data_IF_811691598162
#
_entry.id   IF_811691598162
#
_cell.length_a   1.000
_cell.length_b   1.000
_cell.length_c   1.000
_cell.angle_alpha   90.00
_cell.angle_beta   90.00
_cell.angle_gamma   90.00
#
_symmetry.space_group_name_H-M   'P 1'
#
loop_
_entity.id
_entity.type
_entity.pdbx_description
1 polymer ?
#
# COMPACT_ATOMS: atom_id res chain seq x y z
N UNK A 1 13.26 5.65 3.11
CA UNK A 1 11.85 6.59 2.24
C UNK A 1 11.61 5.39 1.36
N UNK A 2 10.49 4.32 1.25
CA UNK A 2 9.88 4.42 0.39
C UNK A 2 8.79 4.97 0.62
N UNK A 3 8.75 6.13 -0.58
CA UNK A 3 7.85 6.72 -1.69
C UNK A 3 8.32 6.11 -2.65
N UNK A 4 7.58 4.89 -3.00
CA UNK A 4 7.12 4.67 -4.68
C UNK A 4 6.84 5.72 -5.11
N UNK A 5 7.87 5.90 -6.72
CA UNK A 5 7.72 6.77 -7.97
C UNK A 5 6.18 6.18 -8.14
N UNK A 6 5.78 5.09 -8.18
CA UNK A 6 4.83 4.40 -8.69
C UNK A 6 3.74 4.13 -7.59
N UNK A 7 2.78 4.63 -7.74
CA UNK A 7 1.76 4.24 -6.80
C UNK A 7 0.45 3.74 -7.65
N UNK A 8 -0.30 2.85 -7.03
CA UNK A 8 -1.55 2.00 -7.54
C UNK A 8 -2.50 3.02 -7.07
N UNK A 9 -3.80 2.40 -7.28
CA UNK A 9 -5.20 3.53 -6.94
C UNK A 9 -5.19 2.78 -5.23
N UNK A 10 -4.93 1.31 -5.44
CA UNK A 10 -4.90 0.55 -3.29
C UNK A 10 -3.58 1.25 -2.85
N UNK A 11 -2.67 1.62 -3.22
CA UNK A 11 -1.57 1.99 -2.82
C UNK A 11 -1.58 2.98 -1.64
N UNK A 12 -2.72 3.57 -1.46
CA UNK A 12 -2.79 4.74 -0.22
C UNK A 12 -3.55 4.04 0.90
N UNK A 13 -3.70 3.12 0.95
CA UNK A 13 -4.66 1.97 1.51
C UNK A 13 -3.29 1.12 2.13
N UNK A 14 -2.46 0.88 1.75
CA UNK A 14 -1.18 0.00 2.34
C UNK A 14 0.08 0.96 3.75
N UNK A 15 -0.18 0.43 5.02
CA UNK A 15 0.74 1.20 5.97
C UNK A 15 1.84 0.03 5.74
N UNK A 16 3.16 1.20 5.90
CA UNK A 16 4.31 0.28 6.39
C UNK A 16 4.41 -0.49 8.17
N UNK A 17 4.96 -1.33 8.31
CA UNK A 17 4.81 -2.21 9.16
C UNK A 17 3.78 -2.85 9.52
N UNK A 18 2.92 -2.62 9.00
CA UNK A 18 1.42 -3.15 9.25
C UNK A 18 1.38 -4.12 8.21
N UNK A 19 1.01 -3.85 7.05
CA UNK A 19 0.71 -4.76 5.90
C UNK A 19 1.98 -5.14 4.91
N UNK A 20 2.88 -4.78 4.99
CA UNK A 20 4.17 -4.81 4.62
C UNK A 20 5.57 -4.42 5.55
N UNK A 21 6.50 -4.79 4.84
CA UNK A 21 8.03 -4.45 5.46
C UNK A 21 8.66 -2.98 4.69
N UNK A 22 8.90 -2.24 4.87
CA UNK A 22 9.57 -1.41 3.82
C UNK A 22 11.03 -1.56 3.40
N UNK A 23 11.22 -1.02 2.58
CA UNK A 23 12.48 -1.72 2.12
C UNK A 23 13.45 -0.27 1.55
N UNK A 24 14.26 0.03 1.59
CA UNK A 24 14.86 1.57 1.01
C UNK A 24 15.53 1.71 -0.33
N UNK A 25 15.55 2.52 -1.30
CA UNK A 25 15.92 2.21 -3.05
C UNK A 25 17.44 2.60 -2.61
N UNK A 26 17.70 3.61 -2.40
CA UNK A 26 18.99 3.84 -2.23
C UNK A 26 19.62 2.88 -2.09
N UNK A 27 19.99 1.93 -0.66
CA UNK A 27 20.45 0.93 -0.20
C UNK A 27 20.01 -0.11 0.11
N UNK A 28 19.67 -0.99 -1.17
CA UNK A 28 18.21 -1.93 -1.63
C UNK A 28 18.93 -3.43 -1.01
N UNK A 29 20.29 -3.50 -1.41
CA UNK A 29 21.10 -4.70 -0.54
C UNK A 29 21.02 -5.09 0.58
N UNK A 30 21.30 -3.58 1.87
CA UNK A 30 21.50 -3.41 2.72
C UNK A 30 20.22 -3.75 3.72
N UNK A 31 19.25 -2.92 3.48
CA UNK A 31 18.22 -3.06 3.90
C UNK A 31 17.07 -4.13 3.59
N UNK A 32 17.00 -5.14 2.07
CA UNK A 32 17.03 -6.43 1.86
C UNK A 32 17.72 -7.41 3.10
N UNK A 33 18.95 -7.51 3.24
CA UNK A 33 19.56 -8.09 4.40
C UNK A 33 19.38 -7.85 5.87
N UNK A 34 18.93 -6.74 6.14
CA UNK A 34 18.39 -6.61 7.36
C UNK A 34 17.20 -7.18 7.64
N UNK A 35 15.99 -6.84 6.66
CA UNK A 35 14.90 -7.04 6.64
C UNK A 35 14.93 -8.60 6.90
N UNK A 36 15.37 -9.57 5.58
CA UNK A 36 15.71 -11.25 6.15
C UNK A 36 16.17 -11.13 7.38
N UNK A 37 16.96 -10.83 8.08
CA UNK A 37 18.32 -11.72 8.62
C UNK A 37 17.14 -11.22 10.44
N UNK A 38 16.32 -9.79 10.03
CA UNK A 38 15.90 -9.48 11.61
C UNK A 38 14.67 -9.81 11.67
N UNK A 39 14.02 -10.44 10.71
CA UNK A 39 12.68 -10.89 10.23
C UNK A 39 12.43 -12.54 10.81
N UNK A 40 13.68 -13.07 10.32
CA UNK A 40 13.86 -14.40 10.63
C UNK A 40 14.18 -14.43 12.34
N UNK A 41 14.89 -13.64 13.12
CA UNK A 41 14.74 -13.83 14.53
C UNK A 41 13.45 -12.69 15.09
N UNK A 42 12.16 -12.58 14.42
CA UNK A 42 10.99 -11.73 15.25
C UNK A 42 10.08 -12.46 14.57
N UNK A 43 9.96 -14.06 13.60
CA UNK A 43 8.97 -13.92 12.65
C UNK A 43 7.51 -14.22 13.71
N UNK A 44 7.28 -14.51 14.98
CA UNK A 44 5.98 -14.69 15.83
C UNK A 44 5.27 -13.34 15.97
N UNK A 45 6.11 -12.34 16.41
CA UNK A 45 5.84 -11.45 16.93
C UNK A 45 5.58 -10.08 15.82
N UNK A 46 6.59 -10.14 14.56
CA UNK A 46 6.44 -9.26 13.42
C UNK A 46 5.75 -9.59 12.55
N UNK A 47 6.59 -10.67 11.91
CA UNK A 47 6.42 -11.05 10.27
C UNK A 47 5.30 -11.78 10.36
N UNK A 48 4.61 -12.45 11.04
CA UNK A 48 3.10 -13.85 11.18
C UNK A 48 2.26 -12.35 11.49
N UNK A 49 1.93 -11.52 12.17
CA UNK A 49 1.17 -10.47 12.00
C UNK A 49 1.09 -9.75 10.76
N UNK A 50 2.38 -8.94 10.59
CA UNK A 50 2.39 -8.31 9.13
C UNK A 50 2.02 -9.08 7.42
N UNK A 51 2.03 -10.20 7.81
CA UNK A 51 1.86 -11.00 6.60
C UNK A 51 0.46 -11.62 6.56
N UNK A 52 -0.06 -11.91 7.83
CA UNK A 52 -1.66 -11.78 7.57
C UNK A 52 -2.20 -10.75 7.64
N UNK A 53 -1.89 -9.31 8.16
CA UNK A 53 -2.55 -8.62 7.75
C UNK A 53 -2.78 -7.56 6.33
N UNK A 54 -1.18 -7.89 5.89
CA UNK A 54 -1.62 -7.75 4.27
C UNK A 54 -1.68 -8.33 3.48
N UNK A 55 -2.20 -10.04 3.85
CA UNK A 55 -3.07 -10.99 3.03
C UNK A 55 -4.35 -10.70 3.33
N UNK A 56 -4.98 -9.80 4.00
CA UNK A 56 -6.38 -9.79 4.57
C UNK A 56 -6.69 -8.83 4.13
N UNK A 57 -6.14 -7.46 3.92
CA UNK A 57 -6.33 -6.37 3.26
C UNK A 57 -6.29 -6.76 1.83
N UNK A 58 -5.52 -7.50 1.27
CA UNK A 58 -6.05 -8.21 -0.92
C UNK A 58 -7.00 -8.46 -0.48
N UNK A 59 -7.16 -9.63 0.77
CA UNK A 59 -8.57 -10.65 0.33
C UNK A 59 -9.61 -10.01 0.93
N UNK A 60 -9.97 -8.77 1.32
CA UNK A 60 -10.81 -8.19 2.07
C UNK A 60 -11.27 -6.76 1.58
N UNK A 61 -10.32 -5.88 1.48
CA UNK A 61 -10.89 -4.71 1.08
C UNK A 61 -9.86 -4.18 -0.29
N UNK A 62 -9.07 -4.95 -1.24
CA UNK A 62 -9.04 -4.93 -2.45
C UNK A 62 -9.61 -6.44 -3.65
N UNK A 63 -10.66 -6.45 -3.18
CA UNK A 63 -11.85 -7.63 -3.78
C UNK A 63 -12.44 -7.00 -4.92
N UNK A 64 -12.68 -7.94 -5.83
CA UNK A 64 -13.15 -7.71 -7.43
C UNK A 64 -14.22 -5.94 -7.29
N UNK A 65 -15.34 -6.76 -5.99
CA UNK A 65 -16.31 -5.87 -5.97
C UNK A 65 -15.95 -4.40 -5.59
N UNK A 66 -15.35 -4.11 -4.64
CA UNK A 66 -14.57 -2.99 -3.90
C UNK A 66 -13.68 -2.41 -5.46
N UNK A 67 -12.75 -2.70 -6.47
CA UNK A 67 -12.60 -2.35 -7.84
C UNK A 67 -13.10 -1.69 -8.32
N UNK A 68 -14.26 -2.72 -8.68
CA UNK A 68 -15.31 -2.12 -9.66
C UNK A 68 -16.44 -0.63 -9.17
N UNK A 69 -16.19 -0.83 -7.75
CA UNK A 69 -17.16 0.55 -6.73
C UNK A 69 -16.25 1.55 -6.88
N UNK A 70 -14.49 1.43 -6.68
CA UNK A 70 -14.06 2.59 -6.77
C UNK A 70 -13.86 3.31 -8.57
N UNK A 71 -13.71 2.27 -9.46
CA UNK A 71 -13.66 2.99 -10.93
C UNK A 71 -15.12 3.16 -11.41
N UNK A 72 -16.32 2.75 -10.87
CA UNK A 72 -17.39 3.31 -11.16
C UNK A 72 -17.64 4.84 -10.21
N UNK A 73 -17.48 5.35 -8.95
CA UNK A 73 -17.01 6.39 -8.09
C UNK A 73 -16.39 7.21 -8.86
N UNK A 74 -14.76 6.66 -9.09
CA UNK A 74 -14.18 7.53 -10.38
C UNK A 74 -14.05 8.33 -11.12
N UNK A 75 -14.99 7.25 -12.54
CA UNK A 75 -15.74 7.94 -13.81
C UNK A 75 -17.16 8.87 -13.11
N UNK A 76 -18.02 8.53 -12.50
CA UNK A 76 -19.32 9.46 -11.70
C UNK A 76 -18.46 10.78 -11.18
N UNK A 77 -17.63 11.20 -10.18
CA UNK A 77 -17.01 11.91 -9.49
C UNK A 77 -16.54 13.12 -11.09
N UNK A 78 -15.50 12.47 -11.80
CA UNK A 78 -15.17 13.24 -12.73
C UNK A 78 -16.00 13.98 -14.04
N UNK A 79 -17.20 12.91 -14.13
CA UNK A 79 -18.18 13.47 -15.07
C UNK A 79 -18.94 14.37 -14.65
N UNK A 80 -19.05 14.82 -13.33
CA UNK A 80 -19.62 15.98 -12.93
C UNK A 80 -18.58 17.28 -12.90
N UNK A 81 -17.18 17.14 -13.21
CA UNK A 81 -16.28 18.67 -14.18
C UNK A 81 -15.85 18.46 -15.26
N UNK A 82 -17.18 18.00 -16.37
CA UNK A 82 -17.61 18.10 -17.51
C UNK A 82 -17.95 19.74 -17.82
N UNK A 83 -17.36 20.32 -18.71
CA UNK A 83 -18.24 21.70 -18.85
C UNK A 83 -19.00 21.73 -20.33
N UNK A 84 -18.79 20.61 -20.93
CA UNK A 84 -19.75 20.46 -21.89
C UNK A 84 -20.75 19.35 -21.74
N UNK A 85 -21.66 19.01 -22.68
CA UNK A 85 -22.41 18.20 -23.30
C UNK A 85 -22.13 16.93 -24.38
N UNK A 86 -21.67 15.66 -23.58
CA UNK A 86 -21.06 14.54 -24.34
C UNK A 86 -21.82 14.01 -25.47
N UNK A 87 -21.51 13.86 -26.52
CA UNK A 87 -22.02 13.37 -27.34
C UNK A 87 -21.21 12.25 -28.84
N UNK A 88 -22.17 11.35 -28.79
CA UNK A 88 -21.56 10.06 -28.81
C UNK A 88 -20.87 10.23 -30.77
N UNK A 89 -19.38 9.85 -30.69
CA UNK A 89 -18.97 9.92 -31.97
C UNK A 89 -19.57 9.19 -32.62
N UNK A 90 -19.86 9.67 -34.38
CA UNK A 90 -20.18 8.60 -35.61
C UNK A 90 -19.72 7.63 -35.86
N UNK A 91 -18.65 7.32 -35.60
CA UNK A 91 -17.93 5.77 -35.52
C UNK A 91 -17.95 4.99 -34.21
N UNK A 92 -18.56 5.10 -33.41
CA UNK A 92 -18.77 4.94 -31.83
C UNK A 92 -19.37 3.34 -31.74
N UNK A 93 -18.86 2.50 -31.65
CA UNK A 93 -19.31 0.93 -31.84
C UNK A 93 -19.79 0.85 -30.25
N UNK A 94 -20.86 0.66 -30.18
CA UNK A 94 -22.01 0.22 -29.02
C UNK A 94 -21.61 -0.90 -28.45
N UNK A 95 -20.79 -0.69 -27.61
CA UNK A 95 -20.66 -2.21 -26.54
C UNK A 95 -21.83 -2.82 -25.48
N UNK A 96 -22.56 -3.34 -25.97
CA UNK A 96 -23.48 -3.82 -25.16
C UNK A 96 -23.33 -4.69 -23.42
N UNK A 97 -24.15 -4.48 -23.01
CA UNK A 97 -24.16 -4.93 -21.51
C UNK A 97 -24.43 -6.59 -21.41
N UNK A 98 -25.00 -6.96 -22.85
CA UNK A 98 -25.22 -8.41 -22.52
C UNK A 98 -23.52 -8.92 -22.63
N UNK A 99 -22.66 -8.57 -22.90
CA UNK A 99 -20.99 -8.70 -22.74
C UNK A 99 -20.63 -8.46 -21.68
N UNK A 100 -21.03 -7.30 -20.29
CA UNK A 100 -20.70 -7.14 -19.49
C UNK A 100 -21.29 -7.36 -18.43
N UNK A 101 -22.55 -8.83 -18.65
CA UNK A 101 -23.80 -8.55 -18.05
C UNK A 101 -23.93 -8.68 -15.81
N UNK A 102 -23.98 -8.11 -15.65
CA UNK A 102 -25.48 -8.39 -14.90
C UNK A 102 -24.96 -9.26 -13.22
N UNK A 103 -26.11 -8.12 -11.81
CA UNK A 103 -25.70 -8.57 -10.89
C UNK A 103 -24.74 -7.49 -9.86
N UNK A 104 -25.12 -6.26 -9.37
CA UNK A 104 -24.28 -5.37 -8.25
C UNK A 104 -25.30 -5.02 -7.43
N UNK A 105 -25.38 -5.90 -6.08
CA UNK A 105 -26.43 -5.27 -5.30
C UNK A 105 -25.81 -3.44 -4.73
N UNK A 106 -26.97 -2.73 -4.28
CA UNK A 106 -26.54 -1.55 -3.54
C UNK A 106 -25.59 -1.46 -2.81
N UNK A 107 -24.65 -0.90 -2.92
CA UNK A 107 -23.54 -0.63 -2.43
C UNK A 107 -23.35 1.19 -2.19
N UNK A 108 -23.08 1.03 -0.48
CA UNK A 108 -22.71 2.32 -0.14
C UNK A 108 -21.40 2.61 0.09
N UNK A 109 -21.02 3.30 -0.63
CA UNK A 109 -19.18 3.65 -0.42
C UNK A 109 -18.76 4.33 1.07
N UNK A 110 -17.56 3.73 1.95
CA UNK A 110 -17.50 5.04 2.76
C UNK A 110 -17.04 6.42 2.15
N UNK A 111 -17.05 7.57 2.89
CA UNK A 111 -17.52 8.56 2.60
C UNK A 111 -15.72 9.08 1.67
N UNK A 112 -15.21 9.59 1.65
CA UNK A 112 -13.78 10.21 0.81
C UNK A 112 -13.35 10.62 2.56
N UNK A 113 -12.32 10.45 2.92
CA UNK A 113 -11.37 10.78 4.12
C UNK A 113 -11.39 12.08 3.87
N UNK A 114 -11.65 12.70 5.16
CA UNK A 114 -11.91 14.35 5.64
C UNK A 114 -10.58 14.39 5.60
N UNK A 115 -9.69 15.72 5.39
CA UNK A 115 -8.53 16.29 5.79
C UNK A 115 -7.51 15.69 7.05
N UNK A 116 -8.02 15.82 7.73
CA UNK A 116 -7.51 15.47 9.10
C UNK A 116 -7.30 14.03 9.47
N UNK A 117 -8.23 12.69 8.66
CA UNK A 117 -8.25 11.60 8.39
C UNK A 117 -7.01 11.14 7.59
N UNK A 118 -6.67 11.55 6.67
CA UNK A 118 -5.93 11.64 5.56
C UNK A 118 -4.64 12.03 6.07
N UNK A 119 -4.58 13.55 6.75
CA UNK A 119 -3.08 13.67 7.81
C UNK A 119 -2.73 12.36 8.92
N UNK A 120 -3.79 11.79 9.31
CA UNK A 120 -3.42 11.29 10.52
C UNK A 120 -2.91 9.77 10.08
N UNK A 121 -3.09 9.40 8.37
CA UNK A 121 -2.85 8.22 7.65
C UNK A 121 -1.25 8.53 7.26
N UNK A 122 -1.12 9.92 6.65
CA UNK A 122 0.57 9.79 6.58
C UNK A 122 1.25 10.35 7.45
N UNK A 123 0.72 10.88 8.41
CA UNK A 123 1.64 10.58 9.34
C UNK A 123 2.10 9.60 10.21
N UNK A 124 0.86 8.38 10.24
CA UNK A 124 1.37 6.92 10.53
C UNK A 124 2.34 6.21 9.65
N UNK A 125 2.02 6.69 8.71
CA UNK A 125 2.99 6.15 7.51
C UNK A 125 4.67 6.69 7.47
N UNK A 126 4.96 7.97 7.59
CA UNK A 126 6.05 8.40 8.17
C UNK A 126 6.34 7.85 9.65
N UNK A 127 5.77 7.59 10.35
CA UNK A 127 6.11 7.45 11.78
C UNK A 127 6.72 5.68 12.01
N UNK A 128 6.30 4.63 11.14
CA UNK A 128 6.29 3.89 11.12
C UNK A 128 7.82 3.37 10.16
N UNK A 129 7.77 4.22 9.32
CA UNK A 129 9.19 4.12 8.43
C UNK A 129 9.99 4.40 8.81
N UNK A 130 10.15 5.70 9.80
CA UNK A 130 11.02 6.10 10.91
C UNK A 130 11.75 5.26 11.49
N UNK A 131 10.41 4.52 12.30
CA UNK A 131 10.79 3.21 13.22
C UNK A 131 11.67 2.16 12.83
N UNK A 132 11.72 2.18 11.60
CA UNK A 132 12.04 1.06 10.98
C UNK A 132 13.46 1.47 10.19
N UNK A 133 13.74 2.45 10.07
CA UNK A 133 14.88 3.36 9.91
C UNK A 133 16.11 3.28 11.26
N UNK A 134 15.28 3.26 12.19
CA UNK A 134 15.57 3.39 13.20
C UNK A 134 16.29 1.69 13.92
N UNK A 135 15.61 1.19 13.78
CA UNK A 135 16.05 -0.57 13.80
C UNK A 135 17.12 -0.95 13.09
N UNK A 136 17.19 -0.77 11.23
CA UNK A 136 18.16 -1.34 10.57
C UNK A 136 19.78 -0.14 11.36
N UNK A 137 19.70 1.27 11.28
CA UNK A 137 20.92 1.91 11.96
C UNK A 137 21.46 0.58 13.25
N UNK A 138 20.41 0.57 14.04
CA UNK A 138 21.06 -0.37 15.66
C UNK A 138 21.38 -1.42 15.45
N UNK A 139 20.18 -2.70 13.91
CA UNK A 139 21.25 -3.37 13.70
C UNK A 139 22.82 -3.18 13.18
N UNK A 140 23.13 -2.77 12.24
CA UNK A 140 24.05 -2.32 11.79
C UNK A 140 25.38 -2.10 12.17
N UNK A 141 24.97 -1.02 13.69
CA UNK A 141 25.83 -0.83 14.55
C UNK A 141 26.15 -1.82 15.65
N UNK A 142 25.29 -2.77 15.98
CA UNK A 142 25.71 -3.85 16.73
C UNK A 142 26.55 -4.90 15.66
N UNK A 143 26.13 -4.84 14.72
CA UNK A 143 26.79 -5.84 13.58
C UNK A 143 28.24 -5.55 13.60
N UNK A 144 28.60 -4.25 13.24
CA UNK A 144 30.00 -3.83 13.10
C UNK A 144 30.69 -4.01 14.95
N UNK A 145 30.17 -3.18 15.47
CA UNK A 145 30.74 -3.97 17.31
C UNK A 145 31.21 -5.10 17.53
N UNK A 146 29.89 -6.12 17.12
CA UNK A 146 30.67 -8.07 16.89
C UNK A 146 31.60 -8.07 16.10
N UNK A 147 31.80 -7.65 14.82
CA UNK A 147 32.75 -7.67 14.31
C UNK A 147 34.19 -7.54 14.75
N UNK A 148 34.29 -5.98 15.38
CA UNK A 148 35.55 -5.74 16.05
C UNK A 148 35.68 -6.27 17.09
N UNK A 149 34.97 -6.43 17.94
CA UNK A 149 34.89 -7.21 19.51
C UNK A 149 35.27 -8.87 19.29
N UNK A 150 34.82 -9.39 17.77
CA UNK A 150 35.23 -10.78 17.24
C UNK A 150 36.64 -11.29 17.05
N UNK A 151 37.26 -9.63 16.76
CA UNK A 151 38.86 -9.87 16.30
C UNK A 151 39.69 -10.36 17.23
N UNK A 152 39.21 -10.54 18.57
CA UNK A 152 40.20 -10.67 19.74
C UNK A 152 39.83 -12.52 20.39
N UNK A 153 39.52 -12.91 19.85
CA UNK A 153 39.89 -14.66 19.82
C UNK A 153 40.07 -15.76 19.07
#
# INVERSE_FOLDING_TARGET
MVKSYYYDFFTRGLIPGHHYWPVRMDDKCRSIKFAVEWGNNHTKKILDPIGKAGSSFIQKDLKIDQVYDYMFHLVTGYSKLLKYKPVVPDNAIKLCSEIMACNVSLCTMPPRYDPQTLNSIVERKVNSIEQVEKWEKDFFEKDILNVFMGSNA
#
